data_IF_115921831747
#
_entry.id   IF_115921831747
#
_cell.length_a   1.000
_cell.length_b   1.000
_cell.length_c   1.000
_cell.angle_alpha   90.00
_cell.angle_beta   90.00
_cell.angle_gamma   90.00
#
_symmetry.space_group_name_H-M   'P 1'
#
loop_
_entity.id
_entity.type
_entity.pdbx_description
1 polymer ?
#
# COMPACT_ATOMS: atom_id res chain seq x y z
N UNK A 1 35.75 -0.85 3.77
CA UNK A 1 35.21 -2.22 3.98
C UNK A 1 33.98 -2.76 4.54
N UNK A 2 33.29 -3.40 3.41
CA UNK A 2 31.83 -3.62 3.52
C UNK A 2 31.39 -4.95 5.34
N UNK A 3 30.90 -4.45 5.64
CA UNK A 3 30.63 -5.31 6.70
C UNK A 3 30.27 -6.89 5.71
N UNK A 4 30.56 -8.05 6.53
CA UNK A 4 30.66 -9.27 5.89
C UNK A 4 28.95 -9.67 7.05
N UNK A 5 28.06 -10.16 6.11
CA UNK A 5 26.77 -10.77 6.80
C UNK A 5 26.64 -11.22 8.06
N UNK A 6 25.70 -11.30 8.59
CA UNK A 6 25.57 -11.35 10.21
C UNK A 6 25.71 -13.04 9.96
N UNK A 7 25.35 -14.20 9.33
CA UNK A 7 25.46 -15.18 8.74
C UNK A 7 27.12 -15.82 8.77
N UNK A 8 27.82 -15.13 7.55
CA UNK A 8 29.18 -15.58 7.50
C UNK A 8 30.30 -15.47 8.91
N UNK A 9 29.53 -13.66 9.62
CA UNK A 9 30.58 -13.75 10.47
C UNK A 9 30.80 -14.76 11.85
N UNK A 10 29.56 -15.10 11.72
CA UNK A 10 28.86 -15.63 13.19
C UNK A 10 29.69 -17.17 12.87
N UNK A 11 29.17 -17.73 11.68
CA UNK A 11 29.78 -19.17 11.11
C UNK A 11 31.40 -19.19 11.39
N UNK A 12 32.19 -17.98 10.55
CA UNK A 12 33.72 -17.33 10.47
C UNK A 12 34.25 -17.89 12.04
N UNK A 13 33.42 -17.24 13.07
CA UNK A 13 33.89 -16.92 13.74
C UNK A 13 33.84 -18.12 15.21
N UNK A 14 32.77 -19.56 14.70
CA UNK A 14 32.86 -21.01 15.08
C UNK A 14 33.69 -21.54 15.20
N UNK A 15 33.93 -21.30 13.27
CA UNK A 15 34.87 -22.34 12.69
C UNK A 15 36.65 -22.04 13.08
N UNK A 16 36.71 -20.57 13.92
CA UNK A 16 37.76 -20.12 14.17
C UNK A 16 38.36 -20.67 15.09
N UNK A 17 37.20 -20.95 16.46
CA UNK A 17 36.67 -20.90 18.05
C UNK A 17 37.11 -23.11 17.34
N UNK A 18 36.43 -23.66 17.01
CA UNK A 18 36.64 -25.17 16.85
C UNK A 18 37.65 -25.61 16.18
N UNK A 19 38.77 -24.79 15.13
CA UNK A 19 39.84 -25.38 14.87
C UNK A 19 40.78 -24.80 15.83
N UNK A 20 40.90 -23.77 16.53
CA UNK A 20 41.70 -23.33 17.64
C UNK A 20 41.57 -24.39 18.73
N UNK A 21 40.32 -24.95 19.27
CA UNK A 21 40.04 -26.33 19.95
C UNK A 21 40.86 -27.10 19.70
N UNK A 22 40.70 -27.87 18.12
CA UNK A 22 41.10 -29.21 17.77
C UNK A 22 42.78 -28.69 17.73
N UNK A 23 43.08 -27.96 17.62
CA UNK A 23 44.79 -27.51 17.34
C UNK A 23 45.62 -27.65 18.84
N UNK A 24 44.21 -26.66 19.83
CA UNK A 24 44.93 -27.06 20.97
C UNK A 24 44.99 -28.37 21.55
N UNK A 25 43.70 -29.36 21.06
CA UNK A 25 43.68 -30.18 22.14
C UNK A 25 44.76 -31.49 21.27
N UNK A 26 45.05 -31.41 19.76
CA UNK A 26 46.24 -31.98 19.40
C UNK A 26 47.45 -31.41 19.84
N UNK A 27 47.84 -30.52 20.43
CA UNK A 27 49.17 -30.15 20.78
C UNK A 27 49.77 -30.27 22.38
N UNK A 28 48.53 -30.37 22.97
CA UNK A 28 48.02 -30.72 24.06
C UNK A 28 48.65 -32.35 24.57
N UNK A 29 47.94 -32.89 23.98
CA UNK A 29 48.21 -34.53 23.48
C UNK A 29 49.41 -34.74 23.15
N UNK A 30 49.55 -33.96 22.38
CA UNK A 30 51.66 -34.29 21.66
C UNK A 30 52.61 -33.86 22.84
N UNK A 31 52.31 -32.53 23.88
CA UNK A 31 53.30 -32.50 24.62
C UNK A 31 53.31 -33.32 25.77
N UNK A 32 51.67 -34.06 26.29
CA UNK A 32 51.60 -34.77 27.07
C UNK A 32 52.51 -36.26 27.18
N UNK A 33 52.51 -36.46 25.89
CA UNK A 33 53.76 -37.51 25.26
C UNK A 33 54.91 -37.32 25.66
N UNK A 34 55.74 -36.23 24.81
CA UNK A 34 56.55 -35.92 25.08
C UNK A 34 57.27 -35.60 27.01
N UNK A 35 56.19 -35.21 27.67
CA UNK A 35 56.30 -35.23 29.34
C UNK A 35 56.56 -36.88 29.90
N UNK A 36 55.84 -37.63 29.54
CA UNK A 36 55.65 -38.78 29.28
C UNK A 36 56.83 -39.48 29.17
N UNK A 37 57.56 -39.88 28.37
CA UNK A 37 58.77 -40.05 27.77
C UNK A 37 59.79 -39.87 27.99
N UNK A 38 59.80 -38.52 28.96
CA UNK A 38 61.11 -37.82 29.79
C UNK A 38 60.86 -38.58 31.49
N UNK A 39 59.54 -38.89 31.43
CA UNK A 39 59.26 -39.29 32.88
C UNK A 39 59.62 -40.82 33.05
N UNK A 40 59.51 -42.19 32.11
CA UNK A 40 59.33 -42.90 31.67
C UNK A 40 61.28 -42.89 31.60
N UNK A 41 61.88 -42.10 30.71
CA UNK A 41 63.62 -42.66 31.10
C UNK A 41 64.65 -42.40 32.13
N UNK A 42 63.66 -41.13 32.98
CA UNK A 42 64.44 -41.10 34.40
C UNK A 42 63.85 -42.73 35.58
N UNK A 43 62.94 -42.87 35.23
CA UNK A 43 62.11 -43.76 36.44
C UNK A 43 62.71 -45.36 35.53
N UNK A 44 62.83 -45.43 34.11
CA UNK A 44 63.29 -47.23 33.36
C UNK A 44 64.84 -46.97 33.47
N UNK A 45 65.44 -45.93 32.88
CA UNK A 45 67.24 -45.75 32.55
C UNK A 45 67.76 -45.08 33.67
N UNK A 46 67.60 -43.77 33.79
CA UNK A 46 68.66 -42.89 34.69
C UNK A 46 68.50 -43.39 36.20
N UNK A 47 67.61 -43.58 37.09
CA UNK A 47 67.62 -43.96 38.12
C UNK A 47 68.29 -45.48 38.64
N UNK A 48 67.65 -46.39 38.02
CA UNK A 48 68.18 -47.69 38.04
C UNK A 48 69.33 -47.76 37.44
N UNK A 49 70.15 -46.70 36.25
CA UNK A 49 71.42 -46.64 36.14
C UNK A 49 72.21 -46.53 37.16
N UNK A 50 72.03 -45.07 38.29
CA UNK A 50 72.82 -45.26 38.95
C UNK A 50 72.25 -45.76 40.09
N UNK A 51 71.56 -46.30 40.42
CA UNK A 51 71.79 -47.67 41.54
C UNK A 51 72.68 -48.54 40.74
N UNK A 52 72.23 -49.38 39.91
CA UNK A 52 73.61 -50.02 39.56
C UNK A 52 74.79 -49.66 39.66
N UNK A 53 75.16 -48.35 39.95
CA UNK A 53 76.69 -48.23 39.75
C UNK A 53 76.82 -47.93 41.31
N UNK A 54 75.82 -47.46 42.13
CA UNK A 54 75.87 -47.90 43.32
C UNK A 54 76.34 -49.41 44.26
N UNK A 55 75.45 -50.26 43.48
CA UNK A 55 75.58 -51.52 43.88
C UNK A 55 76.90 -52.23 43.53
N UNK A 56 77.15 -51.71 41.86
CA UNK A 56 78.93 -51.87 41.95
C UNK A 56 79.77 -51.56 43.09
N UNK A 57 79.62 -50.45 43.67
CA UNK A 57 80.41 -49.48 44.24
C UNK A 57 80.71 -50.23 45.66
N UNK A 58 79.29 -51.38 46.06
CA UNK A 58 79.02 -52.14 47.44
C UNK A 58 80.58 -53.39 47.33
N UNK A 59 80.08 -53.80 45.65
CA UNK A 59 80.36 -54.95 45.31
C UNK A 59 81.79 -54.92 45.30
N UNK A 60 82.74 -54.25 45.15
CA UNK A 60 83.93 -53.77 44.84
C UNK A 60 84.42 -53.91 46.41
N UNK A 61 83.65 -53.37 47.31
CA UNK A 61 84.32 -53.31 48.72
C UNK A 61 83.93 -54.11 49.13
N UNK A 62 83.21 -55.24 49.19
CA UNK A 62 82.92 -56.29 49.57
C UNK A 62 83.65 -57.09 49.28
N UNK A 63 84.62 -57.31 47.82
CA UNK A 63 85.38 -58.01 47.38
C UNK A 63 86.85 -57.61 48.26
N UNK A 64 87.25 -56.42 48.18
CA UNK A 64 88.08 -55.97 49.39
C UNK A 64 88.45 -56.58 50.63
N UNK A 65 87.03 -56.67 51.36
CA UNK A 65 86.99 -56.71 52.85
C UNK A 65 86.80 -58.35 52.91
N UNK A 66 86.85 -59.28 51.48
CA UNK A 66 86.78 -60.79 51.34
C UNK A 66 87.91 -60.92 51.85
N UNK A 67 88.95 -60.62 50.64
CA UNK A 67 90.42 -60.92 50.64
C UNK A 67 90.88 -59.73 52.00
N UNK A 68 90.93 -58.72 52.59
CA UNK A 68 91.47 -58.54 54.20
C UNK A 68 90.56 -60.00 55.06
N UNK A 69 89.65 -60.17 54.89
CA UNK A 69 88.97 -61.61 55.93
C UNK A 69 89.24 -63.03 55.53
N UNK A 70 90.22 -62.98 54.36
CA UNK A 70 90.92 -63.80 54.47
C UNK A 70 92.05 -64.17 54.89
N UNK A 71 93.05 -63.14 54.56
CA UNK A 71 94.13 -63.17 55.45
C UNK A 71 94.09 -63.31 57.18
N UNK A 72 93.26 -62.70 57.74
CA UNK A 72 92.78 -62.16 59.07
C UNK A 72 92.21 -63.26 59.53
N UNK A 73 92.19 -64.39 58.61
CA UNK A 73 91.73 -65.97 59.70
C UNK A 73 92.35 -66.83 59.02
N UNK A 74 92.24 -67.32 60.68
CA UNK A 74 93.24 -68.51 61.17
C UNK A 74 93.10 -69.77 60.62
N UNK A 75 91.71 -70.07 60.25
CA UNK A 75 91.35 -71.36 60.02
C UNK A 75 90.99 -71.47 58.46
N UNK A 76 90.81 -73.04 58.18
CA UNK A 76 90.87 -73.32 56.81
C UNK A 76 89.21 -72.81 56.20
N UNK A 77 88.05 -73.35 57.09
CA UNK A 77 87.27 -73.41 56.75
C UNK A 77 86.49 -71.41 56.33
N UNK A 78 87.15 -70.77 57.40
CA UNK A 78 86.95 -69.44 57.42
C UNK A 78 87.79 -68.83 56.06
N UNK A 79 88.88 -69.05 56.13
CA UNK A 79 89.24 -68.97 54.57
C UNK A 79 89.09 -68.95 53.15
N UNK A 80 88.18 -70.30 52.93
CA UNK A 80 87.68 -70.62 52.16
C UNK A 80 86.41 -70.15 51.59
N UNK A 81 85.61 -69.67 53.23
CA UNK A 81 84.66 -69.23 53.09
C UNK A 81 84.35 -67.23 52.22
N UNK A 82 85.84 -67.11 52.62
CA UNK A 82 86.16 -65.72 52.42
C UNK A 82 86.74 -65.64 50.88
N UNK A 83 87.35 -66.47 50.80
CA UNK A 83 87.33 -67.02 48.69
C UNK A 83 86.35 -67.02 48.30
N UNK A 84 85.29 -67.78 48.59
CA UNK A 84 83.68 -68.01 47.96
C UNK A 84 83.18 -66.41 47.97
N UNK A 85 83.28 -65.84 49.08
CA UNK A 85 82.28 -64.21 49.22
C UNK A 85 83.21 -63.57 47.97
N UNK A 86 84.86 -63.63 47.89
CA UNK A 86 85.05 -62.57 46.63
C UNK A 86 84.46 -63.12 45.31
N UNK A 87 83.94 -64.43 44.71
CA UNK A 87 83.67 -65.18 43.88
C UNK A 87 81.92 -64.63 43.75
N UNK A 88 81.69 -64.60 45.06
CA UNK A 88 79.81 -64.41 44.75
C UNK A 88 80.10 -62.49 44.45
N UNK A 89 80.92 -62.29 45.13
CA UNK A 89 80.81 -60.61 45.25
C UNK A 89 81.23 -60.13 43.49
N UNK A 90 82.11 -60.71 43.08
CA UNK A 90 82.53 -60.55 41.65
C UNK A 90 81.23 -60.96 40.84
N UNK A 91 80.99 -62.00 41.20
CA UNK A 91 79.80 -62.48 40.33
C UNK A 91 78.97 -61.82 39.92
N UNK A 92 78.26 -61.39 41.50
CA UNK A 92 77.06 -60.15 41.52
C UNK A 92 77.63 -58.64 41.14
N UNK A 93 79.03 -58.69 40.96
CA UNK A 93 79.42 -57.22 39.75
C UNK A 93 79.51 -57.38 38.67
N UNK A 94 79.93 -58.96 37.98
CA UNK A 94 79.82 -58.54 36.82
C UNK A 94 77.82 -58.75 36.15
N UNK A 95 77.38 -59.22 36.94
CA UNK A 95 75.85 -59.18 36.58
C UNK A 95 75.24 -57.44 36.62
N UNK A 96 75.44 -56.94 37.34
CA UNK A 96 75.32 -55.27 37.57
C UNK A 96 76.40 -54.70 36.27
N UNK A 97 77.45 -54.90 36.00
CA UNK A 97 78.13 -54.49 35.01
C UNK A 97 77.35 -54.65 33.76
N UNK A 98 76.96 -55.84 33.44
CA UNK A 98 76.26 -56.22 32.17
C UNK A 98 75.05 -55.68 32.19
N UNK A 99 73.72 -55.23 33.52
CA UNK A 99 72.71 -54.38 33.47
C UNK A 99 73.08 -53.28 33.48
N UNK A 100 74.11 -52.48 33.54
CA UNK A 100 74.42 -51.40 33.21
C UNK A 100 74.76 -51.17 32.11
N UNK A 101 75.15 -51.69 31.38
CA UNK A 101 75.10 -51.65 29.85
C UNK A 101 73.87 -51.94 29.56
N UNK A 102 72.97 -52.08 29.92
CA UNK A 102 71.37 -52.19 29.31
C UNK A 102 70.55 -51.02 28.97
N UNK A 103 71.34 -50.22 29.96
CA UNK A 103 70.69 -48.87 29.75
C UNK A 103 71.15 -48.29 29.18
N UNK A 104 72.07 -48.35 27.73
CA UNK A 104 72.22 -47.71 26.40
C UNK A 104 72.96 -46.58 26.57
N UNK A 105 73.93 -46.59 27.82
CA UNK A 105 75.23 -45.33 28.57
C UNK A 105 75.45 -44.76 27.02
N UNK A 106 75.68 -43.56 27.61
CA UNK A 106 76.44 -42.18 26.82
C UNK A 106 77.72 -42.93 26.37
N UNK A 107 78.30 -42.56 25.41
CA UNK A 107 80.07 -43.08 25.19
C UNK A 107 80.81 -43.02 26.25
N UNK A 108 80.64 -41.98 27.10
CA UNK A 108 81.51 -41.43 27.90
C UNK A 108 81.23 -42.50 29.19
N UNK A 109 80.12 -42.89 29.37
CA UNK A 109 79.69 -43.70 30.51
C UNK A 109 79.76 -45.04 30.45
N UNK A 110 79.58 -45.70 28.91
CA UNK A 110 80.22 -46.87 28.35
C UNK A 110 82.32 -47.24 28.50
N UNK A 111 82.53 -45.99 28.27
CA UNK A 111 84.17 -45.71 28.17
C UNK A 111 84.20 -46.34 29.95
N UNK A 112 83.61 -45.57 30.77
CA UNK A 112 83.94 -45.77 32.46
C UNK A 112 83.26 -47.03 32.15
N UNK A 113 82.33 -48.03 32.25
CA UNK A 113 82.44 -48.77 32.33
C UNK A 113 83.50 -49.91 32.30
N UNK A 114 84.07 -49.63 30.91
CA UNK A 114 85.33 -50.57 29.90
C UNK A 114 86.49 -50.43 31.60
N UNK A 115 86.59 -49.16 31.85
CA UNK A 115 87.88 -48.86 32.56
C UNK A 115 87.26 -49.59 34.37
N UNK A 116 85.84 -49.49 34.80
CA UNK A 116 85.88 -50.12 35.75
C UNK A 116 85.98 -51.54 35.56
N UNK A 117 85.42 -52.43 34.73
CA UNK A 117 85.60 -53.67 34.36
C UNK A 117 87.16 -53.90 34.18
N UNK A 118 88.28 -53.52 33.29
CA UNK A 118 89.62 -53.63 33.43
C UNK A 118 90.23 -53.21 34.85
N UNK A 119 89.90 -52.36 34.99
CA UNK A 119 90.38 -52.23 36.93
C UNK A 119 89.98 -53.70 37.87
N UNK A 120 88.89 -54.03 37.99
CA UNK A 120 88.58 -55.31 38.70
C UNK A 120 88.93 -56.14 38.16
N UNK A 121 88.89 -56.83 37.06
CA UNK A 121 89.67 -57.53 36.11
C UNK A 121 91.31 -57.89 36.50
N UNK A 122 91.60 -56.54 36.66
CA UNK A 122 93.31 -56.43 37.27
C UNK A 122 93.33 -56.87 38.67
N UNK A 123 92.43 -56.10 39.21
CA UNK A 123 92.25 -56.71 41.06
C UNK A 123 92.32 -57.69 41.34
N UNK A 124 90.89 -58.51 40.73
CA UNK A 124 90.73 -60.36 41.36
C UNK A 124 91.55 -61.27 40.25
N UNK A 125 92.75 -60.82 39.91
CA UNK A 125 94.00 -61.46 38.97
C UNK A 125 94.48 -62.12 40.09
N UNK A 126 95.20 -60.96 40.93
CA UNK A 126 95.86 -61.19 42.06
C UNK A 126 95.62 -62.06 42.92
N UNK A 127 94.13 -62.26 43.23
CA UNK A 127 93.53 -63.36 44.17
C UNK A 127 94.16 -64.67 44.27
N UNK A 128 94.82 -65.40 42.60
CA UNK A 128 95.20 -66.74 43.22
C UNK A 128 96.61 -66.69 44.47
N UNK A 129 97.43 -65.49 44.13
CA UNK A 129 98.51 -65.58 44.51
C UNK A 129 98.25 -64.96 45.89
N UNK A 130 97.75 -64.25 45.94
CA UNK A 130 97.07 -64.01 47.79
C UNK A 130 96.60 -64.78 48.49
N UNK A 131 95.77 -65.39 47.89
CA UNK A 131 95.00 -66.76 48.84
C UNK A 131 95.93 -67.83 48.90
N UNK A 132 97.42 -68.06 47.84
CA UNK A 132 98.31 -68.98 48.17
C UNK A 132 99.12 -68.48 49.46
N UNK A 133 99.27 -67.21 49.13
CA UNK A 133 100.39 -66.69 50.44
C UNK A 133 99.97 -67.10 51.80
N UNK A 134 98.11 -66.71 51.79
CA UNK A 134 97.97 -66.81 53.00
C UNK A 134 97.03 -68.12 53.80
N UNK A 135 97.07 -69.12 52.86
CA UNK A 135 96.88 -70.27 52.78
C UNK A 135 98.39 -70.68 53.80
N UNK A 136 99.79 -70.31 53.20
CA UNK A 136 100.64 -70.50 53.58
C UNK A 136 101.15 -69.96 54.90
N UNK A 137 99.88 -69.45 55.93
CA UNK A 137 100.87 -68.61 56.54
C UNK A 137 101.19 -67.39 56.44
N UNK A 138 101.83 -66.90 54.97
CA UNK A 138 102.32 -65.96 54.93
C UNK A 138 101.42 -64.44 54.82
N UNK A 139 101.20 -64.45 55.85
CA UNK A 139 100.48 -62.88 56.16
C UNK A 139 101.38 -62.01 55.77
N UNK A 140 102.32 -61.57 56.20
CA UNK A 140 103.22 -60.73 55.64
C UNK A 140 103.44 -60.20 54.21
N UNK A 141 103.75 -61.41 53.11
CA UNK A 141 103.44 -61.21 51.35
C UNK A 141 102.15 -61.32 51.08
N UNK A 142 100.85 -61.71 51.70
CA UNK A 142 99.60 -61.82 51.16
C UNK A 142 99.54 -60.13 51.28
N UNK A 143 99.52 -59.63 52.81
CA UNK A 143 99.38 -58.06 52.99
C UNK A 143 100.40 -56.99 52.00
N UNK A 144 101.53 -57.44 51.48
CA UNK A 144 102.55 -56.92 50.30
C UNK A 144 101.70 -56.82 49.13
N UNK A 145 101.08 -57.53 48.69
CA UNK A 145 100.60 -57.53 47.76
C UNK A 145 99.61 -56.56 47.57
N UNK A 146 98.59 -56.57 48.66
CA UNK A 146 97.71 -56.05 48.88
C UNK A 146 97.84 -54.33 48.87
N UNK A 147 98.89 -54.46 49.83
CA UNK A 147 99.19 -53.04 49.62
C UNK A 147 100.00 -51.76 48.60
N UNK A 148 100.58 -53.06 47.67
CA UNK A 148 101.23 -52.23 46.82
C UNK A 148 100.60 -52.78 45.28
N UNK A 149 100.25 -53.90 44.68
CA UNK A 149 99.98 -53.96 43.48
C UNK A 149 98.48 -53.96 43.73
N UNK A 150 97.53 -54.43 44.47
CA UNK A 150 96.05 -54.30 44.44
C UNK A 150 95.58 -53.27 45.21
N UNK A 151 96.30 -52.75 45.50
CA UNK A 151 95.52 -51.41 46.04
C UNK A 151 95.53 -50.01 44.47
N UNK A 152 96.47 -50.49 43.96
CA UNK A 152 96.82 -49.55 42.63
C UNK A 152 95.00 -49.96 41.69
N UNK A 153 94.92 -51.29 41.43
CA UNK A 153 93.72 -51.72 40.47
C UNK A 153 92.27 -51.33 41.69
N UNK A 154 92.04 -51.54 42.45
CA UNK A 154 91.50 -50.92 43.59
C UNK A 154 90.74 -49.65 43.29
N UNK A 155 92.18 -48.99 43.58
CA UNK A 155 91.84 -46.94 43.97
C UNK A 155 91.97 -47.09 42.37
N UNK A 156 92.19 -47.47 41.28
CA UNK A 156 91.54 -47.26 39.84
C UNK A 156 90.21 -47.75 39.81
N UNK A 157 89.45 -48.77 40.40
CA UNK A 157 88.44 -48.98 40.34
C UNK A 157 87.66 -48.15 40.82
N UNK A 158 87.77 -47.37 42.11
CA UNK A 158 86.87 -46.98 42.93
C UNK A 158 86.78 -45.44 41.83
N UNK A 159 87.65 -45.11 41.87
CA UNK A 159 87.85 -43.35 40.93
C UNK A 159 86.87 -43.82 39.59
N UNK A 160 87.30 -44.66 38.89
CA UNK A 160 86.66 -44.84 37.29
C UNK A 160 84.64 -45.58 38.12
N UNK A 161 84.55 -45.91 39.20
CA UNK A 161 82.95 -45.87 39.52
C UNK A 161 82.72 -44.55 39.91
N UNK A 162 83.32 -43.45 40.38
CA UNK A 162 82.88 -42.82 41.41
C UNK A 162 82.66 -41.50 40.03
N UNK A 163 83.29 -41.26 39.09
CA UNK A 163 83.85 -40.71 38.06
C UNK A 163 82.07 -41.28 37.24
N UNK A 164 81.65 -42.88 36.75
CA UNK A 164 80.99 -43.09 36.29
C UNK A 164 79.29 -42.77 37.14
N UNK A 165 79.42 -42.40 38.44
CA UNK A 165 77.92 -41.85 38.95
C UNK A 165 77.77 -41.02 38.96
N UNK A 166 78.85 -40.05 38.86
CA UNK A 166 79.28 -38.53 38.41
C UNK A 166 78.46 -38.29 37.29
N UNK A 167 78.64 -38.92 35.91
CA UNK A 167 78.13 -38.80 34.98
C UNK A 167 77.20 -39.27 34.34
N UNK A 168 76.36 -40.50 35.29
CA UNK A 168 75.33 -40.43 35.01
C UNK A 168 74.22 -39.98 35.84
N UNK A 169 74.21 -39.32 37.18
CA UNK A 169 73.71 -37.88 38.21
C UNK A 169 74.15 -37.12 37.19
N UNK A 170 74.72 -36.93 36.53
CA UNK A 170 74.59 -35.35 35.51
C UNK A 170 73.18 -35.77 34.56
N UNK A 171 74.04 -37.24 33.62
CA UNK A 171 72.66 -37.24 32.98
C UNK A 171 71.56 -37.44 33.35
N UNK A 172 71.00 -38.41 34.38
CA UNK A 172 69.35 -38.30 35.19
C UNK A 172 69.09 -36.61 35.68
N UNK A 173 70.06 -35.48 36.29
CA UNK A 173 69.62 -34.16 36.29
C UNK A 173 69.70 -33.21 35.24
N UNK A 174 70.28 -33.87 33.93
CA UNK A 174 69.66 -33.26 32.36
C UNK A 174 68.64 -33.75 31.84
N UNK A 175 68.06 -34.86 32.01
CA UNK A 175 66.85 -35.71 31.78
C UNK A 175 65.76 -34.94 32.62
N UNK A 176 65.94 -34.38 33.84
CA UNK A 176 64.86 -34.09 34.98
C UNK A 176 65.05 -32.32 34.71
N UNK A 177 65.91 -31.60 34.38
CA UNK A 177 65.39 -30.17 34.07
C UNK A 177 65.15 -30.02 32.33
N UNK A 178 64.93 -31.13 31.36
CA UNK A 178 64.33 -31.36 30.02
C UNK A 178 63.46 -31.87 30.61
N UNK A 179 62.71 -32.44 31.33
CA UNK A 179 61.47 -32.80 31.68
C UNK A 179 60.60 -31.48 32.39
N UNK A 180 61.24 -30.88 32.79
CA UNK A 180 60.89 -29.64 33.58
C UNK A 180 60.60 -28.54 32.76
N UNK A 181 61.38 -28.30 31.71
CA UNK A 181 61.63 -27.36 30.83
C UNK A 181 60.66 -28.01 30.04
N UNK A 182 60.50 -28.53 29.38
CA UNK A 182 59.25 -29.43 28.92
C UNK A 182 58.00 -29.13 29.60
N UNK A 183 57.87 -29.18 30.44
CA UNK A 183 56.57 -28.95 31.43
C UNK A 183 55.99 -27.71 31.48
N UNK A 184 56.86 -26.86 32.11
CA UNK A 184 56.75 -25.47 32.41
C UNK A 184 56.46 -24.35 30.84
N UNK A 185 57.10 -24.62 29.77
CA UNK A 185 56.78 -24.43 28.11
C UNK A 185 55.52 -25.08 27.63
N UNK A 186 55.19 -26.09 28.04
CA UNK A 186 53.65 -26.95 28.00
C UNK A 186 52.57 -25.86 28.59
N UNK A 187 53.10 -25.77 30.12
CA UNK A 187 52.10 -24.74 30.49
C UNK A 187 51.54 -23.43 30.49
N UNK A 188 53.00 -22.79 29.62
CA UNK A 188 53.19 -21.51 29.63
C UNK A 188 52.46 -21.42 27.85
N UNK A 189 52.86 -21.90 27.11
CA UNK A 189 52.08 -22.28 25.56
C UNK A 189 50.17 -22.44 26.24
N UNK A 190 49.88 -23.20 26.85
CA UNK A 190 48.49 -23.54 27.47
C UNK A 190 47.77 -22.32 28.15
N UNK A 191 47.93 -21.87 28.96
CA UNK A 191 47.57 -20.32 29.51
C UNK A 191 47.58 -19.16 28.35
N UNK A 192 48.93 -19.43 27.39
CA UNK A 192 48.62 -18.61 26.55
C UNK A 192 47.76 -18.85 24.77
N UNK A 193 46.95 -19.90 25.03
CA UNK A 193 46.38 -20.29 24.08
C UNK A 193 45.18 -20.13 24.72
N UNK A 194 44.77 -20.57 25.96
CA UNK A 194 43.61 -19.91 26.83
C UNK A 194 43.00 -19.03 26.89
N UNK A 195 44.24 -17.51 27.24
CA UNK A 195 44.00 -16.35 27.10
C UNK A 195 43.19 -15.99 25.53
N UNK A 196 44.44 -16.38 24.78
CA UNK A 196 43.68 -15.89 23.34
C UNK A 196 42.12 -16.51 22.96
N UNK A 197 41.96 -17.66 23.13
CA UNK A 197 40.57 -17.92 23.32
C UNK A 197 39.94 -17.11 24.28
N UNK A 198 39.49 -16.67 25.10
CA UNK A 198 39.09 -16.00 26.28
C UNK A 198 38.79 -15.12 25.02
N UNK A 199 39.50 -14.35 24.74
CA UNK A 199 39.99 -12.95 23.53
C UNK A 199 39.09 -13.27 22.87
N UNK A 200 38.95 -14.35 21.91
CA UNK A 200 38.21 -13.84 20.65
C UNK A 200 37.10 -14.30 21.26
N UNK A 201 36.91 -15.26 22.69
CA UNK A 201 35.55 -15.29 22.76
C UNK A 201 34.56 -14.23 23.17
N UNK A 202 35.56 -13.20 23.77
CA UNK A 202 34.93 -12.01 24.48
C UNK A 202 34.53 -10.65 23.30
N UNK A 203 35.39 -11.20 22.15
CA UNK A 203 35.20 -10.14 20.89
C UNK A 203 34.12 -10.65 20.41
N UNK A 204 34.03 -11.97 20.14
CA UNK A 204 32.79 -12.76 19.74
C UNK A 204 31.52 -12.31 20.23
N UNK A 205 31.53 -12.53 21.61
CA UNK A 205 29.89 -11.92 22.66
C UNK A 205 29.71 -10.31 22.43
N UNK A 206 31.48 -9.19 22.35
CA UNK A 206 31.14 -7.98 22.16
C UNK A 206 30.46 -7.93 20.76
N UNK A 207 30.82 -8.73 19.70
CA UNK A 207 30.34 -8.32 18.26
C UNK A 207 28.74 -9.39 18.06
N UNK A 208 28.24 -10.18 18.62
CA UNK A 208 27.40 -10.52 18.78
C UNK A 208 26.12 -9.49 19.38
N UNK A 209 26.53 -8.97 20.63
CA UNK A 209 25.29 -7.99 21.37
C UNK A 209 25.73 -6.34 20.54
N UNK A 210 26.60 -6.04 20.02
CA UNK A 210 26.96 -4.60 19.78
C UNK A 210 26.37 -4.81 17.68
N UNK A 211 26.93 -5.86 17.52
CA UNK A 211 27.13 -5.97 16.31
C UNK A 211 25.50 -6.51 15.46
N UNK A 212 24.74 -7.66 16.01
CA UNK A 212 23.83 -7.80 15.74
C UNK A 212 22.69 -7.90 16.53
N UNK A 213 22.11 -8.29 17.65
CA UNK A 213 21.09 -8.29 18.89
C UNK A 213 20.99 -6.31 19.25
N UNK A 214 21.82 -5.49 19.47
CA UNK A 214 21.16 -3.80 19.47
C UNK A 214 20.88 -3.54 18.51
N UNK A 215 21.42 -3.42 17.21
CA UNK A 215 20.39 -3.42 15.89
C UNK A 215 18.97 -3.55 15.72
N UNK A 216 19.03 -5.12 16.03
CA UNK A 216 17.68 -6.00 16.05
C UNK A 216 16.82 -5.79 17.13
N UNK A 217 17.11 -5.20 17.92
CA UNK A 217 16.30 -4.77 18.95
C UNK A 217 15.84 -3.09 18.48
N UNK A 218 16.36 -2.32 18.36
CA UNK A 218 17.03 -1.23 17.81
C UNK A 218 15.75 -1.10 16.34
N UNK A 219 15.25 -1.84 15.50
CA UNK A 219 14.83 -1.71 14.65
C UNK A 219 13.35 -2.35 15.03
N UNK A 220 13.49 -3.30 15.94
CA UNK A 220 11.97 -4.13 16.43
C UNK A 220 11.27 -2.60 17.18
N UNK A 221 12.02 -1.91 17.93
CA UNK A 221 11.55 -0.79 18.84
C UNK A 221 10.93 0.27 17.64
N UNK A 222 11.74 0.37 16.30
CA UNK A 222 11.43 1.70 15.58
C UNK A 222 10.02 1.15 14.46
N UNK A 223 9.65 -0.44 14.82
CA UNK A 223 8.89 -1.20 13.72
C UNK A 223 7.39 -0.89 14.58
N UNK A 224 7.68 -1.04 15.93
CA UNK A 224 6.72 -0.99 17.05
C UNK A 224 6.13 0.29 17.34
N UNK A 225 6.94 1.72 16.79
CA UNK A 225 6.36 2.94 17.05
C UNK A 225 5.62 3.14 15.72
N UNK A 226 6.21 3.30 14.75
CA UNK A 226 5.77 3.10 12.95
C UNK A 226 4.13 2.07 13.13
N UNK A 227 3.77 1.19 14.06
CA UNK A 227 2.85 0.29 14.52
C UNK A 227 1.93 1.48 14.91
N UNK A 228 2.53 2.10 15.88
CA UNK A 228 1.73 2.92 17.02
C UNK A 228 1.21 4.26 16.58
N UNK A 229 1.46 4.82 14.88
CA UNK A 229 1.86 5.82 14.06
C UNK A 229 2.55 6.71 13.87
N UNK A 230 3.77 6.54 14.42
CA UNK A 230 4.68 7.32 14.61
C UNK A 230 5.61 7.26 12.77
N UNK A 231 5.32 8.20 12.62
CA UNK A 231 6.07 8.12 11.07
C UNK A 231 7.01 8.66 11.11
N UNK A 232 7.21 9.88 11.45
CA UNK A 232 8.27 10.73 11.73
C UNK A 232 10.27 10.20 12.09
N UNK A 233 9.46 9.60 13.07
CA UNK A 233 10.98 8.72 13.38
C UNK A 233 11.67 7.84 12.65
N UNK A 234 12.70 8.48 12.10
CA UNK A 234 13.71 7.90 11.05
C UNK A 234 14.25 6.04 11.22
N UNK A 235 14.27 5.29 10.44
CA UNK A 235 14.62 4.02 10.94
C UNK A 235 16.33 4.19 10.38
N UNK A 236 17.02 3.90 11.78
CA UNK A 236 18.26 3.53 12.07
C UNK A 236 18.73 2.81 10.95
N UNK A 237 20.19 2.35 10.85
CA UNK A 237 20.95 1.78 10.19
C UNK A 237 20.58 0.92 8.73
N UNK A 238 19.69 2.35 8.16
CA UNK A 238 19.42 2.13 6.54
C UNK A 238 21.02 2.66 5.95
N UNK A 239 20.78 1.68 4.94
CA UNK A 239 22.62 1.62 3.91
C UNK A 239 23.22 0.75 4.58
N UNK A 240 22.92 -0.12 5.58
CA UNK A 240 24.00 -1.15 6.34
C UNK A 240 24.17 -1.87 5.36
N UNK A 241 25.01 -2.92 5.17
CA UNK A 241 25.31 -3.58 3.57
C UNK A 241 25.01 -5.58 4.42
N UNK A 242 24.28 -5.57 5.31
CA UNK A 242 24.37 -6.57 5.83
C UNK A 242 22.55 -7.18 5.81
N UNK A 243 22.04 -8.72 6.69
CA UNK A 243 20.61 -8.62 6.41
C UNK A 243 20.08 -7.58 8.06
N UNK A 244 20.53 -7.32 8.49
CA UNK A 244 19.89 -5.94 9.55
C UNK A 244 19.85 -4.70 8.28
N UNK A 245 20.47 -4.19 7.68
CA UNK A 245 20.46 -3.46 6.94
C UNK A 245 19.14 -3.76 5.85
N UNK A 246 19.24 -4.55 5.04
CA UNK A 246 18.09 -5.25 4.48
C UNK A 246 16.88 -5.56 5.38
N UNK A 247 16.67 -5.31 6.18
CA UNK A 247 15.54 -5.25 6.99
C UNK A 247 15.58 -4.03 7.60
N UNK A 248 16.15 -2.99 7.67
CA UNK A 248 15.80 -1.42 8.11
C UNK A 248 15.18 -0.57 6.91
N UNK A 249 15.74 -1.70 5.54
CA UNK A 249 15.58 -0.76 4.49
C UNK A 249 13.28 -1.07 3.91
N UNK A 250 13.50 -2.61 4.70
CA UNK A 250 12.05 -2.61 4.37
C UNK A 250 11.11 -2.36 5.09
N UNK A 251 11.69 -2.06 6.43
CA UNK A 251 10.72 -1.06 7.76
C UNK A 251 11.01 0.61 7.11
N UNK A 252 11.75 0.88 6.38
CA UNK A 252 11.65 2.05 5.49
C UNK A 252 10.37 2.36 4.39
N UNK A 253 10.53 1.27 3.76
CA UNK A 253 9.62 1.21 2.95
C UNK A 253 8.02 0.76 3.30
N UNK A 254 7.95 0.69 4.69
CA UNK A 254 6.82 1.00 5.17
C UNK A 254 6.06 2.57 5.85
N UNK A 255 7.33 2.70 6.31
CA UNK A 255 7.48 4.30 6.96
C UNK A 255 7.00 5.31 5.62
N UNK A 256 7.75 5.09 4.48
CA UNK A 256 7.39 5.93 3.48
C UNK A 256 5.92 5.31 3.13
N UNK A 257 5.19 4.45 3.21
CA UNK A 257 3.65 4.37 2.65
C UNK A 257 3.00 4.63 3.88
N UNK A 258 3.34 4.89 4.97
CA UNK A 258 2.34 5.25 6.16
C UNK A 258 2.43 7.07 6.02
N UNK A 259 3.34 7.95 5.66
CA UNK A 259 3.73 8.94 5.44
C UNK A 259 2.64 9.41 4.14
N UNK A 260 2.32 8.28 3.38
CA UNK A 260 1.92 8.75 1.45
C UNK A 260 0.83 8.62 2.23
N UNK A 261 0.27 7.27 3.03
CA UNK A 261 -1.23 7.50 3.23
C UNK A 261 -1.83 8.41 4.34
N UNK A 262 -1.18 9.00 4.79
CA UNK A 262 -1.50 10.02 5.79
C UNK A 262 -1.52 11.08 5.05
N UNK A 263 -0.85 11.75 3.76
CA UNK A 263 -0.96 12.33 2.59
C UNK A 263 -2.03 12.61 2.39
N UNK A 264 -2.77 11.24 1.96
CA UNK A 264 -3.22 10.81 1.14
C UNK A 264 -4.90 11.74 1.88
N UNK A 265 -4.77 10.86 3.07
CA UNK A 265 -5.75 11.41 4.24
C UNK A 265 -6.21 12.50 4.30
N UNK A 266 -5.45 13.32 4.63
CA UNK A 266 -5.16 14.85 4.46
C UNK A 266 -5.62 15.34 3.29
N UNK A 267 -5.23 15.00 2.15
CA UNK A 267 -6.04 15.74 0.83
C UNK A 267 -7.20 15.22 0.60
N UNK A 268 -7.92 14.26 1.24
CA UNK A 268 -9.15 13.60 1.12
C UNK A 268 -10.43 14.66 2.48
N UNK A 269 -9.62 14.81 3.26
CA UNK A 269 -10.17 15.53 4.09
C UNK A 269 -10.53 16.76 3.54
N UNK A 270 -9.55 17.77 3.03
CA UNK A 270 -9.68 18.60 2.36
C UNK A 270 -10.28 18.91 1.43
N UNK A 271 -10.43 17.68 0.30
CA UNK A 271 -11.20 17.88 -0.81
C UNK A 271 -13.13 17.70 -0.13
N UNK A 272 -13.08 16.57 0.91
CA UNK A 272 -14.81 16.82 1.71
C UNK A 272 -15.17 17.79 2.10
N UNK A 273 -13.90 18.71 2.93
CA UNK A 273 -14.54 20.07 3.17
C UNK A 273 -15.12 21.02 1.97
N UNK A 274 -14.35 21.00 1.48
CA UNK A 274 -14.63 21.79 0.02
C UNK A 274 -15.78 21.62 -0.91
N UNK A 275 -16.04 20.17 -0.56
CA UNK A 275 -16.91 19.86 -1.39
C UNK A 275 -18.37 20.08 -0.66
N UNK A 276 -18.51 19.97 0.48
CA UNK A 276 -19.24 19.83 1.73
C UNK A 276 -19.78 21.49 1.64
N UNK A 277 -18.77 22.73 1.44
CA UNK A 277 -19.40 24.19 1.43
C UNK A 277 -19.80 24.62 0.09
N UNK A 278 -19.33 23.71 -0.50
CA UNK A 278 -19.79 23.89 -2.44
C UNK A 278 -21.09 23.79 -2.28
N UNK A 279 -21.66 22.51 -1.63
CA UNK A 279 -22.97 21.94 -1.68
C UNK A 279 -23.95 23.35 -1.00
N UNK A 280 -23.37 23.60 0.07
CA UNK A 280 -24.01 24.23 1.09
C UNK A 280 -24.44 25.65 0.15
N UNK A 281 -23.14 26.04 -0.29
CA UNK A 281 -23.20 27.59 -1.48
C UNK A 281 -24.59 27.31 -2.07
N UNK A 282 -24.26 26.19 -3.06
CA UNK A 282 -25.39 25.36 -3.90
C UNK A 282 -26.79 25.63 -3.65
N UNK A 283 -27.21 25.05 -2.15
CA UNK A 283 -28.58 24.91 -1.91
C UNK A 283 -29.18 26.18 -1.38
N UNK A 284 -27.70 27.32 -0.72
CA UNK A 284 -28.66 28.62 -0.60
C UNK A 284 -28.64 29.25 -1.81
N UNK A 285 -28.13 29.28 -2.56
CA UNK A 285 -28.46 29.86 -4.09
C UNK A 285 -29.63 29.13 -5.28
N UNK A 286 -29.90 27.75 -4.71
CA UNK A 286 -31.10 26.86 -5.00
C UNK A 286 -32.18 27.52 -4.29
N UNK A 287 -32.24 27.72 -2.87
CA UNK A 287 -33.07 28.00 -2.13
C UNK A 287 -34.00 29.44 -2.60
N UNK A 288 -33.13 30.51 -2.42
CA UNK A 288 -33.04 31.86 -2.85
C UNK A 288 -33.88 31.81 -4.26
N UNK A 289 -33.48 31.28 -5.51
CA UNK A 289 -34.31 31.13 -6.80
C UNK A 289 -35.45 30.23 -6.43
N UNK A 290 -35.61 29.34 -5.93
CA UNK A 290 -37.00 29.22 -5.70
C UNK A 290 -37.81 29.94 -4.98
N UNK A 291 -37.59 30.30 -3.69
CA UNK A 291 -38.54 31.60 -3.17
C UNK A 291 -39.09 32.34 -3.72
N UNK A 292 -37.70 32.88 -5.60
CA UNK A 292 -38.16 33.90 -6.31
C UNK A 292 -39.30 33.43 -7.54
N UNK A 293 -38.47 32.59 -7.66
CA UNK A 293 -39.35 31.94 -8.85
C UNK A 293 -41.62 31.81 -8.03
N UNK A 294 -41.27 30.80 -6.67
CA UNK A 294 -42.71 30.54 -6.23
C UNK A 294 -43.12 32.38 -6.00
N UNK A 295 -42.58 33.03 -6.15
CA UNK A 295 -43.59 34.55 -5.71
C UNK A 295 -43.44 34.85 -7.06
N UNK A 296 -42.42 35.22 -8.44
CA UNK A 296 -43.33 35.54 -9.64
C UNK A 296 -44.57 34.72 -10.47
N UNK A 297 -44.24 33.02 -10.20
CA UNK A 297 -45.67 32.30 -10.58
C UNK A 297 -46.81 32.67 -9.46
N UNK A 298 -47.30 32.78 -8.27
CA UNK A 298 -47.67 33.37 -8.14
C UNK A 298 -49.03 34.58 -8.11
N UNK A 299 -47.88 35.65 -8.48
CA UNK A 299 -47.94 37.13 -8.64
C UNK A 299 -48.51 37.15 -10.04
N UNK A 300 -48.06 35.92 -11.20
CA UNK A 300 -48.51 35.60 -12.48
C UNK A 300 -50.05 35.06 -12.35
N UNK A 301 -50.08 34.46 -10.96
CA UNK A 301 -51.60 33.25 -11.00
C UNK A 301 -52.50 34.25 -10.80
N UNK A 302 -52.41 35.66 -9.37
CA UNK A 302 -53.29 36.24 -8.99
C UNK A 302 -53.63 37.24 -10.11
N UNK A 303 -52.35 37.87 -11.13
CA UNK A 303 -52.76 38.73 -12.16
C UNK A 303 -53.78 37.74 -13.55
N UNK A 304 -53.20 36.79 -13.56
CA UNK A 304 -54.42 35.55 -14.25
C UNK A 304 -55.65 35.61 -13.96
N UNK A 305 -55.89 36.22 -12.36
CA UNK A 305 -57.44 35.42 -11.83
C UNK A 305 -58.06 36.82 -12.20
N UNK A 306 -57.25 37.65 -11.92
CA UNK A 306 -57.78 39.46 -12.05
C UNK A 306 -58.49 39.36 -13.64
N UNK A 307 -57.88 38.72 -14.74
CA UNK A 307 -57.49 39.10 -15.95
C UNK A 307 -58.79 38.21 -16.19
N UNK A 308 -59.13 37.06 -15.94
CA UNK A 308 -60.32 35.94 -15.82
C UNK A 308 -61.87 36.59 -15.61
N UNK A 309 -61.51 37.32 -14.39
CA UNK A 309 -62.77 37.94 -13.45
C UNK A 309 -62.71 39.53 -14.31
N UNK A 310 -62.05 39.46 -15.73
CA UNK A 310 -62.74 40.51 -16.12
C UNK A 310 -62.20 42.28 -16.05
N UNK A 311 -61.33 41.64 -15.16
CA UNK A 311 -60.55 42.92 -14.27
C UNK A 311 -59.04 43.41 -15.39
N UNK A 312 -59.70 44.52 -16.66
CA UNK A 312 -58.52 44.69 -17.41
C UNK A 312 -57.46 45.89 -17.20
N UNK A 313 -58.18 46.41 -15.83
CA UNK A 313 -57.00 47.82 -15.21
C UNK A 313 -56.43 47.11 -13.90
N UNK A 314 -56.21 45.51 -13.71
CA UNK A 314 -55.11 45.09 -12.78
C UNK A 314 -53.78 45.26 -13.72
N UNK A 315 -52.70 45.55 -12.69
CA UNK A 315 -51.52 45.94 -12.97
C UNK A 315 -50.67 44.90 -11.64
N UNK A 316 -49.78 44.38 -11.94
CA UNK A 316 -48.76 43.70 -11.18
C UNK A 316 -47.96 44.90 -10.78
N UNK A 317 -47.79 45.27 -9.39
CA UNK A 317 -47.18 46.70 -9.12
C UNK A 317 -45.38 46.06 -8.43
N UNK A 318 -45.98 44.65 -7.65
CA UNK A 318 -44.57 44.33 -6.99
C UNK A 318 -43.70 44.20 -8.20
N UNK A 319 -42.49 44.50 -8.23
CA UNK A 319 -41.27 43.28 -8.39
C UNK A 319 -41.25 42.42 -9.05
N UNK A 320 -40.48 41.51 -9.61
CA UNK A 320 -39.54 39.88 -9.59
C UNK A 320 -38.48 39.85 -9.42
N UNK A 321 -38.09 39.51 -8.66
CA UNK A 321 -36.46 38.91 -9.31
C UNK A 321 -35.76 39.73 -10.45
N UNK A 322 -34.76 39.59 -10.48
CA UNK A 322 -34.45 40.36 -11.56
C UNK A 322 -34.44 39.21 -13.09
N UNK A 323 -34.07 38.13 -12.73
CA UNK A 323 -34.45 37.09 -13.63
C UNK A 323 -35.85 36.56 -14.00
N UNK A 324 -37.17 37.30 -13.05
CA UNK A 324 -38.50 36.83 -13.71
C UNK A 324 -39.09 38.09 -14.40
N UNK A 325 -38.45 38.95 -14.03
CA UNK A 325 -39.10 40.99 -13.95
C UNK A 325 -39.39 40.86 -15.79
N UNK A 326 -39.20 40.63 -16.67
CA UNK A 326 -40.01 40.24 -18.27
C UNK A 326 -41.23 39.65 -17.64
N UNK A 327 -41.18 38.75 -17.04
CA UNK A 327 -42.68 37.77 -17.23
C UNK A 327 -43.70 39.32 -16.52
N UNK A 328 -43.26 39.85 -15.48
CA UNK A 328 -44.23 40.84 -14.73
C UNK A 328 -44.74 41.87 -16.20
N UNK A 329 -43.51 42.63 -16.86
CA UNK A 329 -44.05 43.69 -17.72
C UNK A 329 -44.61 43.04 -18.79
N UNK A 330 -44.46 41.51 -19.39
CA UNK A 330 -45.24 41.56 -20.39
C UNK A 330 -46.73 41.31 -20.38
N UNK A 331 -47.15 40.30 -18.87
CA UNK A 331 -48.52 40.79 -18.31
C UNK A 331 -49.15 41.69 -18.40
N UNK A 332 -48.54 42.72 -17.59
CA UNK A 332 -49.13 43.70 -17.86
C UNK A 332 -49.22 44.83 -19.15
N UNK A 333 -47.90 44.28 -19.99
CA UNK A 333 -48.44 44.80 -21.77
C UNK A 333 -49.65 43.83 -22.29
N UNK A 334 -50.01 42.71 -21.84
CA UNK A 334 -50.69 42.04 -22.34
C UNK A 334 -51.98 42.67 -22.15
N UNK A 335 -52.17 42.70 -20.51
CA UNK A 335 -53.50 43.51 -19.69
C UNK A 335 -53.90 44.76 -20.92
N UNK A 336 -52.76 45.58 -21.13
CA UNK A 336 -53.12 46.99 -21.15
C UNK A 336 -53.77 47.11 -22.80
N UNK A 337 -52.94 45.95 -23.68
CA UNK A 337 -53.00 45.66 -25.26
C UNK A 337 -54.58 45.49 -25.07
N UNK A 338 -55.32 44.38 -24.54
CA UNK A 338 -56.36 43.93 -24.44
C UNK A 338 -57.82 44.90 -23.66
N UNK A 339 -57.27 45.50 -22.86
CA UNK A 339 -57.91 47.22 -22.84
C UNK A 339 -58.16 47.65 -23.85
N UNK A 340 -57.24 47.85 -24.27
CA UNK A 340 -57.41 49.01 -25.55
C UNK A 340 -58.00 47.92 -26.53
N UNK A 341 -58.29 46.94 -27.43
CA UNK A 341 -58.92 46.46 -27.90
C UNK A 341 -60.19 46.20 -27.21
N UNK A 342 -60.72 45.83 -26.33
CA UNK A 342 -62.18 46.07 -25.83
C UNK A 342 -62.81 47.71 -25.55
N UNK A 343 -62.17 48.74 -25.86
CA UNK A 343 -62.07 49.81 -25.88
C UNK A 343 -62.44 49.98 -27.53
N UNK A 344 -61.91 49.88 -27.94
CA UNK A 344 -62.38 49.69 -29.70
C UNK A 344 -63.22 49.09 -30.37
N UNK A 345 -63.23 47.75 -29.29
CA UNK A 345 -64.82 47.12 -29.75
C UNK A 345 -65.90 47.83 -28.82
N UNK A 346 -65.72 48.63 -27.96
CA UNK A 346 -67.21 48.91 -27.51
C UNK A 346 -67.54 50.26 -28.20
N UNK A 347 -66.36 51.32 -28.79
CA UNK A 347 -66.61 52.51 -29.58
C UNK A 347 -67.37 51.61 -31.06
N UNK A 348 -66.78 50.73 -31.53
CA UNK A 348 -67.25 50.39 -32.85
C UNK A 348 -68.96 49.62 -32.59
N UNK A 349 -68.98 49.11 -31.22
CA UNK A 349 -70.66 49.23 -31.12
C UNK A 349 -71.42 50.19 -30.68
N UNK A 350 -71.13 51.14 -30.69
CA UNK A 350 -71.49 52.76 -29.98
C UNK A 350 -72.19 53.07 -31.44
N UNK A 351 -71.40 53.22 -32.28
CA UNK A 351 -71.20 53.96 -33.76
C UNK A 351 -72.42 52.74 -34.40
N UNK A 352 -72.43 51.37 -34.52
CA UNK A 352 -73.12 50.56 -35.17
C UNK A 352 -74.82 51.05 -34.24
N UNK A 353 -74.68 50.90 -33.28
CA UNK A 353 -76.08 51.52 -32.24
C UNK A 353 -76.84 52.90 -32.75
N UNK A 354 -75.72 53.66 -33.20
CA UNK A 354 -75.96 54.55 -34.02
C UNK A 354 -76.46 54.93 -35.26
N UNK A 355 -75.98 54.41 -36.19
CA UNK A 355 -76.46 53.45 -37.66
C UNK A 355 -77.48 53.02 -37.98
N UNK A 356 -77.78 52.18 -36.24
CA UNK A 356 -79.16 51.65 -36.61
C UNK A 356 -80.40 52.32 -36.39
N UNK A 357 -80.14 53.36 -35.65
CA UNK A 357 -81.18 54.47 -35.02
C UNK A 357 -81.50 55.34 -35.68
N UNK A 358 -80.07 55.49 -37.20
CA UNK A 358 -80.27 56.81 -38.52
C UNK A 358 -81.30 55.62 -39.59
N UNK A 359 -80.60 54.53 -39.74
CA UNK A 359 -81.26 53.53 -40.56
C UNK A 359 -83.08 53.57 -40.04
N UNK A 360 -83.46 52.96 -38.61
CA UNK A 360 -85.00 53.10 -38.52
C UNK A 360 -85.24 54.16 -38.41
N UNK A 361 -84.96 55.46 -38.58
CA UNK A 361 -85.90 56.37 -38.81
C UNK A 361 -85.96 56.62 -40.07
N UNK A 362 -85.07 56.75 -41.00
CA UNK A 362 -85.15 56.63 -42.54
C UNK A 362 -85.90 55.86 -42.88
N UNK A 363 -86.06 54.57 -42.51
CA UNK A 363 -87.08 53.50 -43.33
C UNK A 363 -88.55 53.96 -42.64
N UNK A 364 -89.03 54.56 -41.54
CA UNK A 364 -90.00 55.18 -40.50
C UNK A 364 -90.66 56.81 -42.04
N UNK A 365 -89.72 57.14 -42.23
CA UNK A 365 -89.70 58.42 -43.22
C UNK A 365 -90.50 57.90 -44.60
N UNK A 366 -90.12 57.07 -45.25
CA UNK A 366 -89.64 56.12 -45.99
C UNK A 366 -91.25 55.75 -46.41
N UNK A 367 -91.82 55.12 -45.13
CA UNK A 367 -92.66 54.32 -44.57
C UNK A 367 -93.96 55.62 -45.32
N UNK A 368 -93.68 56.53 -43.95
CA UNK A 368 -94.73 57.90 -44.37
C UNK A 368 -95.18 58.53 -45.90
N UNK A 369 -93.66 58.26 -46.64
CA UNK A 369 -94.26 58.61 -47.88
C UNK A 369 -94.64 57.20 -48.80
N UNK A 370 -94.61 56.53 -48.60
CA UNK A 370 -95.57 55.12 -49.49
C UNK A 370 -97.07 55.53 -49.02
N UNK A 371 -97.17 55.61 -47.76
CA UNK A 371 -98.42 56.05 -47.20
C UNK A 371 -99.20 56.78 -47.91
N UNK A 372 -98.51 57.96 -48.02
CA UNK A 372 -98.47 59.41 -48.95
C UNK A 372 -98.73 59.38 -50.41
N UNK A 373 -98.05 58.34 -50.84
CA UNK A 373 -98.03 58.03 -52.40
C UNK A 373 -99.27 57.25 -52.76
N UNK A 374 -99.41 56.49 -51.67
CA UNK A 374 -100.53 55.51 -51.84
C UNK A 374 -101.77 56.01 -51.60
N UNK A 375 -102.32 56.88 -50.98
CA UNK A 375 -103.44 57.93 -51.15
C UNK A 375 -103.54 58.89 -51.85
N UNK A 376 -102.39 59.28 -52.42
CA UNK A 376 -102.47 59.82 -53.56
C UNK A 376 -102.82 59.06 -54.67
N UNK A 377 -102.40 57.72 -54.80
CA UNK A 377 -102.76 57.22 -55.86
C UNK A 377 -104.23 56.88 -56.08
N UNK A 378 -105.09 56.24 -54.30
CA UNK A 378 -106.49 56.08 -54.15
C UNK A 378 -107.08 57.53 -55.30
N UNK A 379 -106.91 59.06 -54.58
CA UNK A 379 -107.66 60.03 -54.62
C UNK A 379 -107.35 60.21 -56.44
N UNK A 380 -106.45 59.59 -56.78
CA UNK A 380 -106.45 59.69 -58.81
C UNK A 380 -107.18 59.03 -59.27
N UNK A 381 -107.03 57.23 -58.30
CA UNK A 381 -108.25 56.60 -58.94
C UNK A 381 -109.74 56.84 -59.04
N UNK A 382 -110.07 57.83 -57.69
CA UNK A 382 -111.76 57.88 -57.62
C UNK A 382 -111.92 59.14 -58.33
N UNK A 383 -110.69 60.01 -58.93
CA UNK A 383 -111.08 61.29 -59.80
C UNK A 383 -111.64 60.51 -61.26
N UNK A 384 -110.52 59.07 -61.66
CA UNK A 384 -110.81 58.41 -62.91
C UNK A 384 -111.99 58.01 -63.28
N UNK A 385 -112.68 57.57 -61.83
CA UNK A 385 -114.15 56.81 -61.52
C UNK A 385 -115.33 57.91 -61.88
N UNK A 386 -114.69 59.37 -61.12
CA UNK A 386 -115.75 60.17 -61.60
C UNK A 386 -115.50 60.78 -63.15
N UNK A 387 -114.49 61.02 -63.62
CA UNK A 387 -114.18 61.15 -64.94
C UNK A 387 -115.20 59.99 -65.68
N UNK A 388 -115.20 58.50 -65.41
CA UNK A 388 -115.82 58.30 -66.56
C UNK A 388 -117.09 58.06 -66.42
N UNK A 389 -117.49 57.80 -64.89
CA UNK A 389 -119.13 58.16 -64.92
C UNK A 389 -119.49 59.19 -65.39
N UNK A 390 -119.01 60.90 -65.54
CA UNK A 390 -119.12 61.70 -66.61
C UNK A 390 -119.50 61.45 -67.91
N UNK A 391 -118.38 60.73 -68.59
CA UNK A 391 -118.63 60.70 -69.75
C UNK A 391 -119.73 59.33 -70.27
N UNK A 392 -119.80 58.96 -68.99
CA UNK A 392 -121.18 58.12 -69.59
C UNK A 392 -122.50 58.54 -69.51
N UNK A 393 -122.47 59.32 -68.77
CA UNK A 393 -123.42 60.21 -68.75
C UNK A 393 -124.22 61.55 -69.87
N UNK A 394 -122.78 61.76 -70.29
CA UNK A 394 -122.64 62.43 -71.54
C UNK A 394 -122.96 61.46 -72.83
N UNK A 395 -122.55 60.56 -73.07
CA UNK A 395 -123.00 59.56 -74.24
C UNK A 395 -124.76 59.16 -73.66
N UNK A 396 -124.93 58.97 -73.02
CA UNK A 396 -126.41 58.81 -72.73
C UNK A 396 -127.41 59.79 -72.94
N UNK A 397 -126.98 60.86 -72.61
CA UNK A 397 -128.09 62.29 -72.86
C UNK A 397 -127.47 62.68 -74.51
N UNK A 398 -126.67 62.29 -75.18
CA UNK A 398 -126.30 61.99 -76.99
C UNK A 398 -127.33 61.50 -77.54
N UNK A 399 -127.21 60.04 -76.82
CA UNK A 399 -128.52 59.21 -77.62
C UNK A 399 -129.69 59.57 -76.84
N UNK A 400 -130.16 59.98 -76.33
CA UNK A 400 -131.82 60.84 -76.22
C UNK A 400 -131.70 62.01 -76.64
N UNK A 401 -130.67 63.14 -76.54
CA UNK A 401 -130.86 63.93 -78.07
C UNK A 401 -131.41 63.54 -79.39
N UNK A 402 -130.73 62.40 -79.70
CA UNK A 402 -130.72 61.31 -81.13
C UNK A 402 -131.84 61.07 -81.37
N UNK A 403 -132.73 60.49 -80.21
CA UNK A 403 -133.94 59.97 -80.18
C UNK A 403 -134.84 61.30 -80.41
N UNK A 404 -134.89 62.57 -79.60
CA UNK A 404 -135.99 63.21 -79.99
C UNK A 404 -136.06 63.76 -81.43
N UNK A 405 -134.58 63.80 -81.48
CA UNK A 405 -134.51 64.52 -83.08
C UNK A 405 -135.26 63.46 -84.16
N UNK A 406 -134.75 62.25 -83.69
CA UNK A 406 -136.17 61.31 -84.72
C UNK A 406 -136.96 61.71 -84.66
N UNK A 407 -137.92 61.78 -83.57
CA UNK A 407 -139.33 61.99 -83.35
C UNK A 407 -139.68 62.84 -84.00
N UNK A 408 -138.61 64.20 -83.74
CA UNK A 408 -139.32 65.65 -84.47
C UNK A 408 -139.42 65.59 -85.46
N UNK A 409 -138.66 64.55 -86.30
CA UNK A 409 -138.66 64.48 -87.89
C UNK A 409 -139.49 63.70 -88.00
N UNK A 410 -140.08 62.91 -87.82
CA UNK A 410 -141.62 62.25 -87.76
C UNK A 410 -142.28 62.98 -87.54
N UNK A 411 -142.66 63.30 -86.54
CA UNK A 411 -143.33 64.43 -86.36
C UNK A 411 -143.50 65.25 -87.51
N UNK A 412 -143.05 66.29 -88.22
CA UNK A 412 -142.97 67.20 -89.19
C UNK A 412 -143.26 66.52 -90.43
N UNK A 413 -142.82 65.41 -90.55
CA UNK A 413 -142.96 64.63 -91.95
C UNK A 413 -144.66 64.41 -91.88
N UNK A 414 -144.93 63.74 -90.65
CA UNK A 414 -146.64 63.67 -90.71
C UNK A 414 -147.50 64.94 -90.84
N UNK A 415 -147.02 65.70 -90.09
CA UNK A 415 -147.62 67.10 -90.28
C UNK A 415 -147.63 67.57 -91.89
N UNK A 416 -146.61 67.54 -92.27
CA UNK A 416 -146.51 67.51 -94.15
C UNK A 416 -147.22 66.57 -94.99
N UNK A 417 -148.32 65.94 -94.12
CA UNK A 417 -149.06 64.90 -95.23
C UNK A 417 -150.31 65.37 -94.44
N UNK A 418 -150.75 65.87 -93.49
CA UNK A 418 -151.61 66.35 -92.99
C UNK A 418 -151.92 67.88 -93.53
N UNK A 419 -151.26 68.90 -93.88
CA UNK A 419 -151.17 69.88 -94.87
C UNK A 419 -151.34 69.54 -96.20
N UNK A 420 -151.03 68.29 -96.68
CA UNK A 420 -151.04 68.15 -98.02
C UNK A 420 -152.34 68.14 -98.41
N UNK A 421 -152.98 66.79 -97.45
CA UNK A 421 -154.44 66.84 -98.04
C UNK A 421 -155.71 67.61 -97.57
N UNK A 422 -154.82 68.78 -96.29
CA UNK A 422 -155.90 70.11 -96.35
C UNK A 422 -155.61 71.11 -97.27
N UNK A 423 -154.90 71.18 -97.98
CA UNK A 423 -154.85 71.58 -99.68
C UNK A 423 -155.57 71.16 -100.68
N UNK A 424 -155.30 69.56 -100.37
CA UNK A 424 -156.41 68.93 -101.81
C UNK A 424 -157.67 69.04 -101.70
N UNK A 425 -157.81 69.21 -100.39
CA UNK A 425 -159.79 69.50 -99.83
C UNK A 425 -160.28 71.02 -99.92
N UNK A 426 -158.82 71.83 -100.36
CA UNK A 426 -159.43 72.86 -100.42
C UNK A 426 -159.95 73.22 -102.31
N UNK A 427 -159.09 72.35 -102.59
CA UNK A 427 -158.92 72.20 -104.12
C UNK A 427 -160.23 71.80 -104.86
N UNK A 428 -160.44 70.62 -104.26
CA UNK A 428 -162.33 69.86 -103.93
C UNK A 428 -163.07 71.27 -103.99
N UNK A 429 -163.19 71.95 -102.54
CA UNK A 429 -164.14 73.24 -102.57
C UNK A 429 -163.98 73.88 -103.92
N UNK A 430 -163.19 74.40 -103.99
CA UNK A 430 -162.92 75.57 -105.37
C UNK A 430 -163.62 74.73 -106.42
N UNK A 431 -163.27 73.34 -106.88
CA UNK A 431 -164.08 72.48 -108.15
C UNK A 431 -165.99 72.47 -108.08
N UNK A 432 -166.03 71.71 -106.65
CA UNK A 432 -167.25 72.29 -106.14
C UNK A 432 -168.33 73.22 -106.29
N UNK A 433 -167.41 74.24 -106.01
CA UNK A 433 -168.25 75.99 -105.85
C UNK A 433 -168.51 76.33 -107.58
N UNK A 434 -166.87 75.78 -108.40
CA UNK A 434 -167.60 76.41 -109.81
C UNK A 434 -168.70 75.31 -110.63
N UNK A 435 -168.96 74.52 -110.39
CA UNK A 435 -169.88 73.30 -110.89
C UNK A 435 -171.30 73.97 -110.33
N UNK A 436 -171.16 75.13 -109.11
CA UNK A 436 -172.21 75.30 -108.36
C UNK A 436 -171.97 76.94 -109.59
N UNK A 437 -171.17 77.45 -109.61
CA UNK A 437 -171.71 78.88 -110.71
C UNK A 437 -171.87 78.29 -111.96
N UNK A 438 -171.91 77.53 -112.53
CA UNK A 438 -172.10 77.00 -113.91
C UNK A 438 -173.28 77.27 -113.84
N UNK A 439 -174.29 76.47 -113.03
CA UNK A 439 -175.81 76.18 -112.82
C UNK A 439 -176.24 77.19 -112.84
N UNK A 440 -175.74 78.46 -111.61
CA UNK A 440 -176.67 79.83 -111.70
C UNK A 440 -176.63 80.81 -112.99
N UNK A 441 -175.56 80.40 -114.28
CA UNK A 441 -175.60 80.96 -115.59
C UNK A 441 -176.23 80.46 -116.30
N UNK A 442 -177.47 79.36 -116.32
CA UNK A 442 -178.25 79.47 -117.63
C UNK A 442 -179.28 78.83 -116.73
N UNK A 443 -180.96 79.71 -116.43
CA UNK A 443 -181.94 79.65 -117.63
C UNK A 443 -182.72 78.49 -117.56
#
# INVERSE_FOLDING_TARGET
MSRPKVKTALAGILIVLGAAFALFGAFAVNRLGAIEHHLIEIATEAMPSVVTMKDMEVQVEKIRNSFRSHILRADAEGKASAEKAVDAAYAVFGEDLRKARTFSPPPEEAAALNAVEEAMKTYVGFAPRVFELSNAADVQGANEILRTDMVKSADAATVALAKLVEISMSHAEEAYQSAQAAYSTTLTVTFTVIGIVAIAIAGAIWFAITGIAKPIQTITHSMNKLAAGDAATAIPYAGRADEIGEMAAAVEVFRNNALESRRLEDEAGRLRNQTEEQRRQTAEQDRKRAEAMAQATSGLADGLKQLAGGNLTFQLSQAFAEEFESLRADFNQAVVRLQETMTSVSGSTSAIAAGSREVSQSAEDLSKRTEQQAASLEETAAALDEITTNVANSSKRAEEARTVAIQANQNAAQSGQVVANAVDAMGKIEQSSNQISNIIGVI
#
